data_IF_290403340543
#
_entry.id   IF_290403340543
#
_cell.length_a   1.000
_cell.length_b   1.000
_cell.length_c   1.000
_cell.angle_alpha   90.00
_cell.angle_beta   90.00
_cell.angle_gamma   90.00
#
_symmetry.space_group_name_H-M   'P 1'
#
loop_
_entity.id
_entity.type
_entity.pdbx_description
1 polymer ?
#
# COMPACT_ATOMS: atom_id res chain seq x y z
N UNK A 1 10.80 10.61 -7.00
CA UNK A 1 9.90 9.46 -8.25
C UNK A 1 9.02 10.52 -8.53
N UNK A 2 8.64 10.04 -9.94
CA UNK A 2 7.48 10.37 -11.16
C UNK A 2 6.64 9.46 -10.86
N UNK A 3 6.19 8.61 -10.38
CA UNK A 3 5.69 7.94 -9.89
C UNK A 3 3.87 8.33 -9.19
N UNK A 4 4.47 8.98 -8.33
CA UNK A 4 3.13 9.56 -7.32
C UNK A 4 2.48 10.36 -8.40
N UNK A 5 2.70 12.20 -9.43
CA UNK A 5 2.02 12.85 -10.45
C UNK A 5 1.56 11.73 -11.08
N UNK A 6 2.59 10.47 -11.77
CA UNK A 6 1.41 10.12 -12.88
C UNK A 6 0.54 9.01 -12.18
N UNK A 7 0.31 8.57 -11.11
CA UNK A 7 -0.81 8.10 -10.57
C UNK A 7 -2.16 8.71 -10.42
N UNK A 8 -2.09 9.86 -10.10
CA UNK A 8 -3.28 11.01 -10.42
C UNK A 8 -3.58 11.48 -12.13
N UNK A 9 -2.84 11.16 -12.67
CA UNK A 9 -3.34 11.29 -14.05
C UNK A 9 -4.15 9.33 -14.60
N UNK A 10 -3.31 8.80 -14.40
CA UNK A 10 -3.56 7.12 -14.15
C UNK A 10 -5.27 7.04 -13.28
N UNK A 11 -5.14 7.28 -12.13
CA UNK A 11 -6.51 7.29 -11.43
C UNK A 11 -7.48 8.24 -12.23
N UNK A 12 -7.73 8.82 -12.76
CA UNK A 12 -8.42 9.36 -13.74
C UNK A 12 -9.15 8.48 -14.75
N UNK A 13 -8.42 7.76 -15.54
CA UNK A 13 -8.75 6.42 -16.73
C UNK A 13 -9.02 5.31 -15.67
N UNK A 14 -8.30 5.21 -14.89
CA UNK A 14 -8.59 3.58 -14.09
C UNK A 14 -8.59 4.28 -12.62
N UNK A 15 -9.51 4.19 -12.21
CA UNK A 15 -10.28 4.53 -10.55
C UNK A 15 -9.50 3.69 -9.83
N UNK A 16 -8.99 2.62 -10.26
CA UNK A 16 -9.12 1.02 -9.37
C UNK A 16 -7.47 1.67 -8.88
N UNK A 17 -6.69 1.86 -9.49
CA UNK A 17 -5.10 2.37 -10.08
C UNK A 17 -4.20 2.65 -8.54
N UNK A 18 -5.10 3.56 -7.92
CA UNK A 18 -4.44 4.26 -7.03
C UNK A 18 -4.94 3.24 -5.93
N UNK A 19 -5.46 2.31 -5.42
CA UNK A 19 -6.10 1.32 -4.68
C UNK A 19 -5.02 -0.08 -4.62
N UNK A 20 -4.82 -0.58 -6.26
CA UNK A 20 -3.72 -1.28 -6.65
C UNK A 20 -2.58 -1.68 -6.33
N UNK A 21 -2.09 -0.09 -6.82
CA UNK A 21 -0.97 0.28 -6.65
C UNK A 21 -0.68 0.28 -5.14
N UNK A 22 -1.30 0.72 -4.03
CA UNK A 22 -0.89 0.78 -2.45
C UNK A 22 -1.02 -0.60 -1.95
N UNK A 23 -1.48 -1.63 -2.81
CA UNK A 23 -1.49 -2.84 -2.09
C UNK A 23 -0.43 -3.81 -2.47
N UNK A 24 0.18 -3.19 -3.70
CA UNK A 24 1.67 -3.87 -4.58
C UNK A 24 2.52 -3.32 -3.40
N UNK A 25 2.45 -1.77 -3.31
CA UNK A 25 3.87 -1.20 -2.04
C UNK A 25 3.65 -1.84 -0.50
N UNK A 26 2.69 -1.99 0.15
CA UNK A 26 2.31 -2.49 1.05
C UNK A 26 2.65 -3.91 1.03
N UNK A 27 2.78 -4.87 0.34
CA UNK A 27 3.14 -6.13 -0.23
C UNK A 27 4.36 -5.75 -0.18
N UNK A 28 5.43 -5.10 -1.18
CA UNK A 28 6.31 -4.58 -1.05
C UNK A 28 7.81 -4.44 0.49
N UNK A 29 6.77 -3.80 0.68
CA UNK A 29 6.77 -3.15 2.35
C UNK A 29 6.62 -4.06 3.20
N UNK A 30 5.86 -5.18 3.12
CA UNK A 30 5.94 -6.58 3.91
C UNK A 30 7.08 -7.63 3.89
N UNK A 31 7.81 -7.56 2.52
CA UNK A 31 8.61 -8.65 2.14
C UNK A 31 10.19 -8.03 2.45
N UNK A 32 10.09 -7.02 3.19
CA UNK A 32 11.05 -5.90 3.14
C UNK A 32 11.99 -5.69 1.96
N UNK A 33 11.33 -5.77 0.69
CA UNK A 33 11.60 -5.22 -0.76
C UNK A 33 11.55 -3.90 -0.58
N UNK A 34 10.82 -3.50 -0.12
CA UNK A 34 10.90 -2.04 0.41
C UNK A 34 10.92 -1.42 1.34
N UNK A 35 10.90 -0.19 1.95
CA UNK A 35 10.13 0.49 3.32
C UNK A 35 9.44 1.34 3.26
N UNK A 36 9.06 2.14 3.91
CA UNK A 36 8.25 3.15 4.44
C UNK A 36 8.41 4.61 3.76
N UNK A 37 10.14 4.91 4.24
CA UNK A 37 10.16 6.06 3.40
C UNK A 37 10.22 6.15 1.73
N UNK A 38 10.04 5.40 1.05
CA UNK A 38 9.98 4.61 -0.34
C UNK A 38 8.19 5.33 -0.32
N UNK A 39 7.27 4.83 0.01
CA UNK A 39 5.91 4.77 0.25
C UNK A 39 5.87 6.33 0.41
N UNK A 40 6.64 6.90 1.59
CA UNK A 40 5.73 8.45 1.71
C UNK A 40 6.33 8.65 0.85
N UNK A 41 7.73 9.00 -0.24
CA UNK A 41 7.91 9.79 -0.92
C UNK A 41 6.89 9.88 -2.35
N UNK A 42 6.70 8.42 -2.23
CA UNK A 42 5.59 8.57 -3.63
C UNK A 42 4.19 9.06 -3.30
N UNK A 43 3.67 8.99 -2.18
CA UNK A 43 2.79 10.11 -1.31
C UNK A 43 2.80 11.47 -1.37
N UNK A 44 4.03 11.80 -1.37
CA UNK A 44 4.12 13.45 -1.10
C UNK A 44 4.21 14.03 -2.49
N UNK A 45 4.47 12.96 -3.68
CA UNK A 45 3.92 13.54 -4.71
C UNK A 45 2.96 13.21 -5.73
N UNK A 46 1.98 12.88 -4.96
CA UNK A 46 0.58 12.48 -5.34
C UNK A 46 -0.09 14.40 -5.16
N UNK A 47 -0.78 14.43 -6.19
CA UNK A 47 -1.96 15.82 -6.05
C UNK A 47 -3.16 15.74 -5.65
N UNK A 48 -3.95 14.72 -6.28
CA UNK A 48 -5.00 14.15 -5.60
C UNK A 48 -5.10 13.62 -4.20
N UNK A 49 -5.91 14.80 -3.50
CA UNK A 49 -6.26 13.76 -1.87
C UNK A 49 -7.13 12.75 -2.15
N UNK A 50 -7.77 12.24 -3.12
CA UNK A 50 -8.58 10.78 -3.07
C UNK A 50 -8.03 9.68 -2.85
N UNK A 51 -6.97 10.24 -4.57
CA UNK A 51 -5.84 9.32 -4.63
C UNK A 51 -4.80 8.58 -3.76
N UNK A 52 -4.34 9.59 -3.22
CA UNK A 52 -3.30 9.82 -2.37
C UNK A 52 -4.02 8.67 -0.65
N UNK A 53 -4.99 9.35 -0.17
CA UNK A 53 -5.52 8.53 0.19
C UNK A 53 -6.14 7.05 0.01
N UNK A 54 -6.55 6.96 -0.86
CA UNK A 54 -6.50 5.07 -1.35
C UNK A 54 -5.14 4.64 -1.84
N UNK A 55 -4.21 4.58 -1.86
CA UNK A 55 -3.05 4.55 -1.99
C UNK A 55 -2.51 4.37 -0.46
N UNK A 56 -2.61 5.25 0.65
CA UNK A 56 -2.31 4.88 1.75
C UNK A 56 -2.93 4.16 2.41
N UNK A 57 -4.08 4.31 2.74
CA UNK A 57 -5.20 3.29 3.19
C UNK A 57 -4.88 1.79 2.80
N UNK A 58 -4.78 1.29 1.30
CA UNK A 58 -4.14 0.20 0.78
C UNK A 58 -3.21 -0.40 1.76
N UNK A 59 -1.68 0.26 1.51
CA UNK A 59 -0.81 0.17 2.01
C UNK A 59 -0.42 0.13 3.47
N UNK A 60 -1.65 0.54 4.11
CA UNK A 60 -2.04 0.57 5.40
C UNK A 60 -2.59 -0.81 6.41
N UNK A 61 -3.32 -1.15 4.95
CA UNK A 61 -4.17 -2.33 5.18
C UNK A 61 -3.44 -3.69 5.28
N UNK A 62 -2.72 -3.71 3.73
CA UNK A 62 -1.58 -4.60 3.48
C UNK A 62 -0.98 -4.98 4.23
N UNK A 63 0.16 -3.83 5.18
CA UNK A 63 0.99 -4.11 6.43
C UNK A 63 -0.03 -4.49 7.87
N UNK A 64 -1.27 -4.38 7.81
CA UNK A 64 -2.18 -4.51 9.00
C UNK A 64 -2.71 -6.13 9.11
N UNK A 65 -2.78 -6.29 7.90
CA UNK A 65 -3.27 -8.26 7.55
C UNK A 65 -2.33 -8.72 8.19
N UNK A 66 -1.67 -8.99 9.00
CA UNK A 66 -0.39 -9.73 9.79
C UNK A 66 -0.82 -10.92 9.56
N UNK A 67 -0.40 -12.56 9.23
CA UNK A 67 -0.69 -13.63 9.81
C UNK A 67 -0.46 -13.94 10.82
N UNK A 68 0.17 -13.33 11.90
CA UNK A 68 0.77 -13.52 13.36
C UNK A 68 -0.49 -13.74 14.01
N UNK A 69 -1.88 -12.85 13.91
CA UNK A 69 -2.72 -13.33 14.74
C UNK A 69 -3.58 -15.23 14.45
N UNK A 70 -2.74 -15.87 13.00
CA UNK A 70 -3.63 -16.75 12.58
C UNK A 70 -2.50 -17.96 12.71
N UNK A 71 -0.98 -17.80 13.32
CA UNK A 71 -0.38 -18.68 13.44
C UNK A 71 -0.32 -19.00 14.84
N UNK A 72 -0.43 -17.86 16.02
CA UNK A 72 -0.63 -18.30 17.28
C UNK A 72 -2.20 -19.17 18.27
N UNK A 73 -2.82 -19.50 17.35
CA UNK A 73 -3.86 -20.35 17.67
C UNK A 73 -4.23 -21.34 17.31
N UNK A 74 -3.27 -22.17 16.79
CA UNK A 74 -3.08 -23.11 15.80
C UNK A 74 -1.95 -24.15 16.95
N UNK A 75 -1.67 -23.32 17.66
CA UNK A 75 -0.04 -24.40 18.35
C UNK A 75 -0.66 -25.03 19.72
N UNK A 76 -2.30 -24.45 19.76
CA UNK A 76 -2.02 -24.78 21.29
C UNK A 76 -3.20 -25.50 21.52
N UNK A 77 -3.37 -26.78 20.48
CA UNK A 77 -4.10 -28.00 21.01
C UNK A 77 -3.30 -29.43 20.30
N UNK A 78 -1.98 -29.74 20.88
CA UNK A 78 -1.57 -30.98 21.30
C UNK A 78 -0.89 -31.45 22.52
#
# INVERSE_FOLDING_TARGET
MLYGSMLDDIGIDLPKAPNNFGEILGSLVMANASDFVMAKEILVKMEDELFKKAVLDAVVNSVSESPLATQATLGAHQ
#
